data_IF_422114098049
#
_entry.id   IF_422114098049
#
_cell.length_a   1.000
_cell.length_b   1.000
_cell.length_c   1.000
_cell.angle_alpha   90.00
_cell.angle_beta   90.00
_cell.angle_gamma   90.00
#
_symmetry.space_group_name_H-M   'P 1'
#
loop_
_entity.id
_entity.type
_entity.pdbx_description
1 polymer ?
#
# COMPACT_ATOMS: atom_id res chain seq x y z
N UNK A 1 -73.29 141.77 84.62
CA UNK A 1 -72.37 143.27 83.75
C UNK A 1 -72.36 142.03 82.60
N UNK A 2 -72.12 143.42 81.39
CA UNK A 2 -71.21 143.19 80.37
C UNK A 2 -70.56 141.82 79.92
N UNK A 3 -70.67 141.23 78.65
CA UNK A 3 -70.26 141.57 77.79
C UNK A 3 -68.48 141.12 77.51
N UNK A 4 -67.77 140.69 76.24
CA UNK A 4 -68.08 140.21 74.87
C UNK A 4 -67.53 139.50 74.42
N UNK A 5 -67.07 139.04 73.44
CA UNK A 5 -68.10 138.25 72.31
C UNK A 5 -66.13 137.30 72.41
N UNK A 6 -66.25 136.40 70.50
CA UNK A 6 -67.02 135.90 69.76
C UNK A 6 -66.99 134.75 68.55
N UNK A 7 -67.51 134.82 67.86
CA UNK A 7 -67.25 133.65 66.65
C UNK A 7 -66.98 132.33 66.36
N UNK A 8 -68.04 131.62 65.66
CA UNK A 8 -68.56 131.16 64.76
C UNK A 8 -67.94 129.78 64.81
N UNK A 9 -68.60 128.48 63.93
CA UNK A 9 -69.64 128.36 63.58
C UNK A 9 -69.90 126.99 63.87
N UNK A 10 -71.22 126.77 63.76
CA UNK A 10 -71.72 125.72 63.16
C UNK A 10 -71.68 124.18 63.07
N UNK A 11 -72.34 122.95 63.32
CA UNK A 11 -73.49 122.84 63.90
C UNK A 11 -73.68 120.81 64.22
N UNK A 12 -73.97 120.68 65.40
CA UNK A 12 -74.79 119.59 65.90
C UNK A 12 -74.78 118.15 64.76
N UNK A 13 -74.74 117.42 65.52
CA UNK A 13 -75.60 116.08 66.04
C UNK A 13 -75.00 114.58 66.55
N UNK A 14 -75.69 114.38 67.26
CA UNK A 14 -75.87 112.74 68.32
C UNK A 14 -75.02 111.72 67.68
N UNK A 15 -74.07 111.42 68.10
CA UNK A 15 -73.35 110.33 67.72
C UNK A 15 -73.38 108.79 67.91
N UNK A 16 -75.46 108.40 68.62
CA UNK A 16 -75.14 106.88 68.49
C UNK A 16 -76.43 106.07 68.51
N UNK A 17 -76.73 106.84 67.32
CA UNK A 17 -77.93 105.61 66.09
C UNK A 17 -77.60 105.72 64.62
N UNK A 18 -76.50 104.95 64.39
CA UNK A 18 -75.70 104.76 62.22
C UNK A 18 -75.71 103.22 62.65
N UNK A 19 -74.73 102.99 63.72
CA UNK A 19 -73.97 101.43 63.33
C UNK A 19 -74.56 100.51 63.38
N UNK A 20 -74.70 100.26 61.72
CA UNK A 20 -74.96 98.88 60.92
C UNK A 20 -74.20 98.25 60.72
N UNK A 21 -73.68 97.37 61.97
CA UNK A 21 -73.28 96.24 61.56
C UNK A 21 -73.98 95.23 60.97
N UNK A 22 -74.71 95.05 60.02
CA UNK A 22 -75.58 94.18 59.14
C UNK A 22 -74.93 94.41 57.53
N UNK A 23 -73.99 95.34 57.14
CA UNK A 23 -73.46 95.84 56.09
C UNK A 23 -71.80 95.20 56.02
N UNK A 24 -71.23 94.61 57.23
CA UNK A 24 -69.57 94.34 57.58
C UNK A 24 -69.49 93.82 56.16
N UNK A 25 -68.61 94.22 55.45
CA UNK A 25 -67.56 93.77 54.29
C UNK A 25 -66.65 93.57 54.98
N UNK A 26 -65.91 92.96 55.10
CA UNK A 26 -63.80 92.79 55.48
C UNK A 26 -63.28 93.21 54.74
N UNK A 27 -63.66 93.26 53.09
CA UNK A 27 -62.81 93.57 52.06
C UNK A 27 -63.19 94.98 52.08
N UNK A 28 -63.71 95.71 52.03
CA UNK A 28 -64.32 97.09 52.15
C UNK A 28 -63.64 97.63 53.39
N UNK A 29 -63.82 97.22 54.44
CA UNK A 29 -63.55 97.67 55.70
C UNK A 29 -62.30 97.98 55.48
N UNK A 30 -61.08 96.61 54.67
CA UNK A 30 -59.64 97.05 55.11
C UNK A 30 -59.25 97.73 53.87
N UNK A 31 -60.17 98.43 52.63
CA UNK A 31 -59.85 99.98 52.25
C UNK A 31 -59.96 101.25 52.69
N UNK A 32 -60.79 100.85 53.89
CA UNK A 32 -60.93 102.32 54.35
C UNK A 32 -60.36 102.99 55.42
N UNK A 33 -59.71 102.02 56.13
CA UNK A 33 -59.09 101.92 57.57
C UNK A 33 -57.71 101.52 57.36
N UNK A 34 -56.95 102.49 57.81
CA UNK A 34 -55.55 102.12 57.95
C UNK A 34 -54.60 101.38 59.14
N UNK A 35 -53.68 101.01 58.84
CA UNK A 35 -52.84 100.18 60.20
C UNK A 35 -52.80 100.56 61.47
N UNK A 36 -52.75 101.54 61.38
CA UNK A 36 -52.81 102.65 63.12
C UNK A 36 -53.99 102.06 63.73
N UNK A 37 -55.10 101.84 63.16
CA UNK A 37 -56.43 101.17 63.67
C UNK A 37 -56.75 100.25 64.94
N UNK A 38 -55.69 99.25 64.73
CA UNK A 38 -56.20 97.82 64.86
C UNK A 38 -57.39 97.08 64.87
N UNK A 39 -58.37 97.90 64.15
CA UNK A 39 -59.90 97.14 63.83
C UNK A 39 -59.54 95.75 62.94
N UNK A 40 -58.84 95.49 62.19
CA UNK A 40 -58.49 94.55 61.60
C UNK A 40 -56.90 94.13 61.25
N UNK A 41 -56.91 92.79 61.69
CA UNK A 41 -55.38 91.84 61.95
C UNK A 41 -55.30 90.86 60.64
N UNK A 42 -54.22 91.30 59.79
CA UNK A 42 -54.49 90.82 58.60
C UNK A 42 -53.43 88.88 59.09
N UNK A 43 -53.32 88.73 60.45
CA UNK A 43 -52.91 87.48 60.81
C UNK A 43 -53.99 86.38 61.13
N UNK A 44 -55.12 87.47 61.11
CA UNK A 44 -56.67 86.45 61.39
C UNK A 44 -57.17 85.41 60.94
N UNK A 45 -56.69 85.79 59.16
CA UNK A 45 -56.94 85.51 57.95
C UNK A 45 -58.33 84.50 57.92
N UNK A 46 -59.51 85.23 57.66
CA UNK A 46 -60.98 84.74 57.69
C UNK A 46 -61.13 83.55 56.11
N UNK A 47 -59.97 83.49 55.53
CA UNK A 47 -59.80 82.56 54.26
C UNK A 47 -59.32 81.21 54.69
N UNK A 48 -58.19 80.90 56.37
CA UNK A 48 -57.73 79.61 56.28
C UNK A 48 -58.44 78.60 55.75
N UNK A 49 -59.87 78.50 56.32
CA UNK A 49 -60.76 76.90 55.98
C UNK A 49 -60.46 76.82 54.05
N UNK A 50 -60.59 77.96 53.33
CA UNK A 50 -60.65 77.66 51.88
C UNK A 50 -59.10 78.00 51.20
N UNK A 51 -58.55 78.43 52.22
CA UNK A 51 -56.70 77.87 51.73
C UNK A 51 -56.46 76.45 51.77
N UNK A 52 -56.67 76.09 53.17
CA UNK A 52 -56.19 74.67 53.66
C UNK A 52 -57.57 73.56 53.00
N UNK A 53 -58.98 73.34 52.46
CA UNK A 53 -59.09 72.79 51.36
C UNK A 53 -58.62 72.96 50.13
N UNK A 54 -58.14 73.67 49.90
CA UNK A 54 -57.86 74.07 48.64
C UNK A 54 -56.30 73.43 48.09
N UNK A 55 -55.41 73.48 49.53
CA UNK A 55 -54.62 72.47 49.75
C UNK A 55 -54.27 70.74 49.80
N UNK A 56 -55.57 70.74 50.45
CA UNK A 56 -55.83 68.99 50.69
C UNK A 56 -56.13 69.00 49.22
N UNK A 57 -57.07 69.44 48.48
CA UNK A 57 -57.20 69.08 47.18
C UNK A 57 -55.76 68.91 45.95
N UNK A 58 -55.17 69.98 45.78
CA UNK A 58 -54.15 69.87 45.20
C UNK A 58 -53.12 68.69 45.94
N UNK A 59 -52.88 68.54 46.51
CA UNK A 59 -51.93 67.51 47.57
C UNK A 59 -52.96 66.44 47.74
N UNK A 60 -54.28 65.95 47.49
CA UNK A 60 -54.82 65.00 46.60
C UNK A 60 -54.32 64.49 44.82
N UNK A 61 -54.55 65.79 44.47
CA UNK A 61 -55.24 65.61 42.82
C UNK A 61 -53.26 65.14 42.56
N UNK A 62 -52.16 65.78 42.86
CA UNK A 62 -50.59 65.38 43.09
C UNK A 62 -49.80 64.08 43.46
N UNK A 63 -50.61 63.75 44.75
CA UNK A 63 -50.69 62.46 44.62
C UNK A 63 -51.47 61.07 43.68
N UNK A 64 -52.69 61.52 43.53
CA UNK A 64 -53.45 60.46 42.96
C UNK A 64 -52.54 60.25 41.09
N UNK A 65 -52.39 61.83 40.83
CA UNK A 65 -51.20 61.53 39.61
C UNK A 65 -49.84 60.76 39.87
N UNK A 66 -48.72 60.83 40.91
CA UNK A 66 -47.86 60.03 41.05
C UNK A 66 -48.36 58.72 41.30
N UNK A 67 -49.45 58.12 41.84
CA UNK A 67 -49.95 56.78 42.03
C UNK A 67 -50.37 56.59 40.66
N UNK A 68 -50.82 57.15 39.35
CA UNK A 68 -50.94 56.78 38.55
C UNK A 68 -49.70 56.66 37.79
N UNK A 69 -48.56 57.52 37.41
CA UNK A 69 -47.48 57.80 36.57
C UNK A 69 -46.70 56.12 37.66
N UNK A 70 -46.70 55.83 38.56
CA UNK A 70 -46.36 55.43 39.23
C UNK A 70 -46.61 53.42 38.52
N UNK A 71 -47.71 53.22 38.37
CA UNK A 71 -48.79 52.14 38.00
C UNK A 71 -48.26 52.08 36.74
N UNK A 72 -48.56 53.20 35.61
CA UNK A 72 -47.92 52.84 34.42
C UNK A 72 -46.84 52.40 34.63
N UNK A 73 -45.60 53.31 34.66
CA UNK A 73 -44.29 53.02 34.84
C UNK A 73 -44.21 51.08 35.48
N UNK A 74 -44.61 51.08 36.11
CA UNK A 74 -45.04 49.35 36.70
C UNK A 74 -45.51 48.51 35.61
N UNK A 75 -46.45 48.75 34.96
CA UNK A 75 -47.12 48.18 34.06
C UNK A 75 -46.00 47.95 32.44
N UNK A 76 -45.51 49.02 32.68
CA UNK A 76 -44.21 49.01 31.38
C UNK A 76 -43.56 48.36 31.79
N UNK A 77 -42.71 48.57 32.75
CA UNK A 77 -41.16 47.99 33.11
C UNK A 77 -41.76 46.06 33.39
N UNK A 78 -43.08 45.72 33.46
CA UNK A 78 -43.42 44.64 33.61
C UNK A 78 -43.57 43.91 31.65
N UNK A 79 -44.01 44.67 31.07
CA UNK A 79 -44.22 44.40 29.73
C UNK A 79 -43.22 44.42 29.01
N UNK A 80 -41.92 45.20 29.37
CA UNK A 80 -40.52 44.90 28.75
C UNK A 80 -39.73 44.17 29.05
N UNK A 81 -39.89 43.77 30.53
CA UNK A 81 -39.69 42.09 31.11
C UNK A 81 -39.91 41.19 30.34
N UNK A 82 -41.37 41.07 30.66
CA UNK A 82 -42.25 40.03 29.78
C UNK A 82 -41.54 39.65 28.33
N UNK A 83 -41.41 40.31 27.85
CA UNK A 83 -40.68 41.01 26.48
C UNK A 83 -39.46 40.29 25.55
N UNK A 84 -38.36 40.61 27.28
CA UNK A 84 -36.80 40.49 27.10
C UNK A 84 -36.72 38.72 27.45
N UNK A 85 -37.93 38.52 28.47
CA UNK A 85 -37.86 37.41 28.48
C UNK A 85 -38.27 36.09 27.69
N UNK A 86 -39.25 36.47 26.90
CA UNK A 86 -39.38 36.25 25.36
C UNK A 86 -38.41 35.98 24.37
N UNK A 87 -37.73 36.86 24.71
CA UNK A 87 -36.71 37.09 23.62
C UNK A 87 -35.51 36.49 23.69
N UNK A 88 -35.08 36.43 24.93
CA UNK A 88 -34.20 35.09 25.48
C UNK A 88 -34.58 33.77 25.87
N UNK A 89 -35.82 33.76 25.77
CA UNK A 89 -36.41 31.66 25.65
C UNK A 89 -36.04 31.71 24.32
N UNK A 90 -36.27 32.58 23.25
CA UNK A 90 -36.46 32.09 21.59
C UNK A 90 -34.97 31.62 21.71
N UNK A 91 -33.96 33.01 22.35
CA UNK A 91 -32.64 32.35 22.03
C UNK A 91 -32.17 31.36 22.27
N UNK A 92 -32.14 31.47 23.52
CA UNK A 92 -31.63 30.03 23.57
C UNK A 92 -32.38 28.78 23.39
N UNK A 93 -34.01 28.54 22.42
CA UNK A 93 -33.79 27.26 21.99
C UNK A 93 -33.26 27.62 20.72
N UNK A 94 -33.42 28.69 19.85
CA UNK A 94 -32.51 28.73 18.99
C UNK A 94 -30.84 27.79 18.90
N UNK A 95 -30.34 28.18 20.09
CA UNK A 95 -29.23 27.89 20.33
C UNK A 95 -28.75 26.63 20.80
N UNK A 96 -30.07 25.95 21.51
CA UNK A 96 -30.01 24.79 21.37
C UNK A 96 -30.31 24.04 20.33
N UNK A 97 -30.93 24.36 19.56
CA UNK A 97 -31.93 23.50 17.66
C UNK A 97 -30.14 23.75 17.12
N UNK A 98 -29.43 24.42 17.04
CA UNK A 98 -27.75 24.84 16.37
C UNK A 98 -27.27 23.62 16.98
N UNK A 99 -26.76 23.66 18.12
CA UNK A 99 -26.28 23.19 19.21
C UNK A 99 -26.49 21.01 19.11
N UNK A 100 -27.57 21.02 18.42
CA UNK A 100 -27.91 19.70 18.00
C UNK A 100 -28.06 19.25 16.69
N UNK A 101 -28.27 20.59 15.86
CA UNK A 101 -27.75 20.13 14.43
C UNK A 101 -26.20 20.21 14.19
N UNK A 102 -25.62 20.70 14.88
CA UNK A 102 -24.13 20.47 14.60
C UNK A 102 -23.93 19.18 15.01
N UNK A 103 -24.09 19.08 16.16
CA UNK A 103 -24.05 17.52 16.63
C UNK A 103 -24.35 16.46 15.81
N UNK A 104 -25.30 16.17 15.28
CA UNK A 104 -25.74 15.53 14.14
C UNK A 104 -25.17 15.58 12.79
N UNK A 105 -24.92 16.68 12.54
CA UNK A 105 -23.81 16.60 11.48
C UNK A 105 -22.11 16.25 11.58
N UNK A 106 -22.00 16.55 12.61
CA UNK A 106 -20.46 15.79 13.25
C UNK A 106 -20.85 14.43 13.22
N UNK A 107 -21.46 13.78 13.40
CA UNK A 107 -21.42 12.04 13.84
C UNK A 107 -21.97 11.23 12.56
N UNK A 108 -22.57 12.41 11.84
CA UNK A 108 -23.17 12.09 10.58
C UNK A 108 -21.84 11.86 9.42
N UNK A 109 -20.48 12.97 9.54
CA UNK A 109 -19.62 12.91 9.42
C UNK A 109 -18.42 12.14 9.64
N UNK A 110 -18.52 12.04 10.95
CA UNK A 110 -17.60 11.06 11.43
C UNK A 110 -17.80 9.74 11.14
N UNK A 111 -19.18 8.91 10.85
CA UNK A 111 -19.58 7.63 10.24
C UNK A 111 -19.34 7.58 8.60
N UNK A 112 -19.36 8.64 8.08
CA UNK A 112 -19.42 8.45 6.80
C UNK A 112 -17.81 8.60 6.41
N UNK A 113 -17.20 9.53 7.30
CA UNK A 113 -15.57 9.18 7.26
C UNK A 113 -15.01 7.76 7.46
N UNK A 114 -15.61 6.68 8.73
CA UNK A 114 -15.64 5.56 8.92
C UNK A 114 -15.97 4.14 7.93
N UNK A 115 -17.11 4.79 7.53
CA UNK A 115 -17.47 3.93 6.14
C UNK A 115 -16.45 3.88 4.67
N UNK A 116 -16.06 4.97 4.68
CA UNK A 116 -15.19 5.12 3.28
C UNK A 116 -13.72 5.02 3.93
N UNK A 117 -13.37 5.07 5.17
CA UNK A 117 -12.05 4.21 5.98
C UNK A 117 -12.05 2.64 5.41
N UNK A 118 -13.07 2.33 6.15
CA UNK A 118 -13.61 0.92 5.81
C UNK A 118 -13.12 -0.21 4.61
N UNK A 119 -13.98 0.84 3.51
CA UNK A 119 -14.16 0.82 2.32
C UNK A 119 -12.80 0.92 1.18
N UNK A 120 -11.75 2.14 1.81
CA UNK A 120 -10.33 1.81 1.09
C UNK A 120 -9.63 0.75 2.10
N UNK A 121 -9.74 0.59 3.19
CA UNK A 121 -8.85 -0.25 3.62
C UNK A 121 -9.37 -2.31 2.96
N UNK A 122 -10.56 -2.05 2.79
CA UNK A 122 -10.79 -3.16 2.03
C UNK A 122 -10.39 -3.11 0.57
N UNK A 123 -10.26 -2.46 -0.42
CA UNK A 123 -9.54 -2.07 -2.10
C UNK A 123 -8.33 -2.19 -1.53
N UNK A 124 -7.89 -1.66 -0.75
CA UNK A 124 -6.39 -2.12 -0.37
C UNK A 124 -5.67 -3.26 0.02
N UNK A 125 -6.46 -4.36 0.64
CA UNK A 125 -6.73 -5.86 0.97
C UNK A 125 -6.47 -6.76 -0.19
N UNK A 126 -7.15 -6.38 -1.01
CA UNK A 126 -8.13 -7.19 -2.36
C UNK A 126 -7.12 -6.63 -3.32
N UNK A 127 -6.32 -5.45 -3.46
CA UNK A 127 -5.38 -4.91 -4.03
C UNK A 127 -4.02 -5.77 -4.10
N UNK A 128 -3.80 -5.88 -2.55
CA UNK A 128 -2.70 -6.58 -1.85
C UNK A 128 -2.65 -8.12 -2.48
N UNK A 129 -3.55 -8.69 -2.23
CA UNK A 129 -3.67 -10.39 -2.40
C UNK A 129 -3.88 -10.37 -3.98
N UNK A 130 -4.36 -9.15 -4.73
CA UNK A 130 -4.20 -9.61 -5.88
C UNK A 130 -3.24 -9.94 -6.60
N UNK A 131 -2.47 -8.53 -6.36
CA UNK A 131 -1.05 -8.40 -6.45
C UNK A 131 0.50 -9.71 -6.12
N UNK A 132 0.00 -10.52 -5.05
CA UNK A 132 0.14 -11.22 -4.38
C UNK A 132 0.26 -12.85 -5.80
N UNK A 133 -1.35 -12.88 -5.84
CA UNK A 133 -1.66 -13.79 -6.72
C UNK A 133 -0.85 -13.61 -7.90
N UNK A 134 -0.51 -12.52 -8.90
CA UNK A 134 -0.01 -12.29 -9.85
C UNK A 134 1.93 -12.81 -9.94
N UNK A 135 1.97 -12.33 -8.46
CA UNK A 135 3.54 -12.48 -8.41
C UNK A 135 3.96 -14.30 -8.43
N UNK A 136 2.88 -14.73 -7.57
CA UNK A 136 2.57 -16.14 -7.40
C UNK A 136 2.75 -17.02 -8.70
N UNK A 137 1.83 -16.68 -9.76
CA UNK A 137 1.95 -16.83 -10.68
C UNK A 137 3.29 -16.81 -11.76
N UNK A 138 3.75 -15.04 -11.61
CA UNK A 138 4.74 -15.00 -12.46
C UNK A 138 6.11 -16.05 -11.69
N UNK A 139 5.76 -15.88 -10.41
CA UNK A 139 7.04 -16.81 -9.75
C UNK A 139 7.31 -18.30 -10.20
N UNK A 140 6.15 -19.12 -10.22
CA UNK A 140 5.54 -20.24 -11.14
C UNK A 140 6.14 -20.21 -12.31
N UNK A 141 5.63 -19.63 -13.28
CA UNK A 141 5.64 -19.05 -14.57
C UNK A 141 7.23 -19.27 -15.18
N UNK A 142 8.46 -18.74 -14.19
CA UNK A 142 9.40 -18.47 -13.92
C UNK A 142 10.16 -19.94 -13.74
N UNK A 143 9.46 -20.50 -12.68
CA UNK A 143 9.98 -21.82 -12.18
C UNK A 143 10.06 -23.01 -13.26
N UNK A 144 8.47 -22.68 -14.00
CA UNK A 144 8.37 -23.29 -15.27
C UNK A 144 9.36 -23.16 -16.40
N UNK A 145 9.38 -22.08 -16.51
CA UNK A 145 10.30 -21.77 -18.06
C UNK A 145 12.34 -22.49 -17.39
N UNK A 146 12.50 -22.02 -16.05
CA UNK A 146 14.06 -22.48 -15.98
C UNK A 146 13.70 -23.93 -16.34
N UNK A 147 12.74 -24.92 -15.59
CA UNK A 147 12.60 -26.02 -15.62
C UNK A 147 12.42 -26.63 -16.87
N UNK A 148 12.00 -25.89 -17.75
CA UNK A 148 11.74 -26.69 -19.10
C UNK A 148 12.62 -25.89 -20.48
N UNK A 149 13.39 -24.89 -20.41
CA UNK A 149 14.18 -24.15 -20.85
C UNK A 149 15.45 -25.25 -21.27
N UNK A 150 15.56 -24.92 -22.60
CA UNK A 150 16.80 -25.91 -23.77
C UNK A 150 17.99 -25.72 -22.78
N UNK A 151 18.37 -24.58 -22.79
CA UNK A 151 19.62 -24.56 -21.70
C UNK A 151 20.06 -24.94 -20.21
N UNK A 152 18.99 -25.05 -19.61
CA UNK A 152 19.22 -25.63 -18.24
C UNK A 152 18.52 -27.07 -18.38
N UNK A 153 17.70 -27.91 -19.23
CA UNK A 153 17.50 -29.26 -19.49
C UNK A 153 18.57 -29.62 -20.01
N UNK A 154 19.73 -28.81 -20.84
CA UNK A 154 20.77 -29.56 -21.58
C UNK A 154 20.53 -30.05 -23.04
N UNK A 155 19.57 -29.29 -23.42
CA UNK A 155 19.06 -30.61 -24.56
C UNK A 155 19.90 -30.10 -25.75
N UNK A 156 19.78 -31.70 -26.13
CA UNK A 156 21.08 -31.98 -27.19
C UNK A 156 20.12 -32.12 -28.73
N UNK A 157 19.22 -31.62 -28.89
CA UNK A 157 18.28 -30.84 -30.34
C UNK A 157 18.88 -30.04 -30.57
N UNK A 158 19.21 -28.98 -29.42
CA UNK A 158 20.04 -27.49 -29.98
C UNK A 158 21.33 -27.84 -30.45
N UNK A 159 22.29 -29.06 -30.45
CA UNK A 159 22.91 -29.82 -31.14
C UNK A 159 23.26 -29.69 -32.56
N UNK A 160 21.84 -30.15 -33.03
CA UNK A 160 21.77 -29.74 -34.53
C UNK A 160 21.94 -28.87 -35.25
N UNK A 161 22.24 -28.83 -36.56
CA UNK A 161 22.23 -27.70 -37.36
C UNK A 161 21.37 -27.63 -38.24
N UNK A 162 20.22 -26.56 -38.53
CA UNK A 162 19.31 -26.27 -39.60
C UNK A 162 19.51 -26.38 -40.83
N UNK A 163 20.63 -26.47 -41.32
CA UNK A 163 21.27 -26.55 -42.67
C UNK A 163 21.42 -27.52 -43.27
N UNK A 164 21.40 -29.34 -42.32
CA UNK A 164 21.54 -30.46 -42.46
C UNK A 164 21.63 -31.39 -41.50
N UNK A 165 21.12 -32.42 -40.92
CA UNK A 165 20.47 -33.40 -39.93
C UNK A 165 22.24 -34.30 -39.14
N UNK A 166 22.73 -34.09 -40.24
CA UNK A 166 24.35 -34.64 -39.99
C UNK A 166 25.53 -33.77 -39.21
N UNK A 167 25.20 -32.68 -39.57
CA UNK A 167 26.16 -31.24 -38.82
C UNK A 167 25.51 -31.13 -37.63
N UNK A 168 26.70 -31.00 -36.86
CA UNK A 168 26.61 -30.22 -35.62
C UNK A 168 26.94 -28.84 -35.49
N UNK A 169 26.25 -27.95 -34.69
CA UNK A 169 26.41 -26.42 -34.89
C UNK A 169 27.73 -26.96 -33.48
N UNK A 170 28.83 -25.80 -34.09
CA UNK A 170 30.54 -26.78 -32.94
C UNK A 170 30.17 -25.59 -31.30
N UNK A 171 29.65 -24.60 -31.40
CA UNK A 171 29.48 -24.11 -30.16
C UNK A 171 28.58 -24.81 -28.90
N UNK A 172 27.79 -25.57 -29.96
CA UNK A 172 26.70 -25.90 -28.99
C UNK A 172 26.86 -27.59 -28.73
N UNK A 173 28.19 -28.11 -28.99
CA UNK A 173 28.40 -29.13 -29.01
C UNK A 173 28.33 -30.17 -27.68
N UNK A 174 27.46 -31.42 -27.38
CA UNK A 174 27.77 -31.89 -25.80
C UNK A 174 28.20 -33.42 -25.93
N UNK A 175 28.83 -33.55 -27.02
CA UNK A 175 29.62 -34.73 -27.33
C UNK A 175 28.64 -35.87 -27.82
N UNK A 176 29.00 -37.17 -28.34
CA UNK A 176 28.21 -38.60 -29.09
C UNK A 176 26.73 -38.16 -28.54
N UNK A 177 25.69 -39.38 -28.87
CA UNK A 177 24.63 -39.43 -28.53
C UNK A 177 24.80 -40.81 -27.78
N UNK A 178 24.24 -41.28 -26.70
CA UNK A 178 24.16 -42.91 -26.30
C UNK A 178 24.68 -43.78 -27.66
N UNK A 179 23.28 -43.63 -28.85
CA UNK A 179 23.61 -44.58 -29.97
C UNK A 179 24.68 -44.58 -30.51
N UNK A 180 25.33 -43.51 -30.47
CA UNK A 180 26.56 -43.37 -31.55
C UNK A 180 27.61 -44.57 -30.66
N UNK A 181 27.89 -43.82 -28.96
CA UNK A 181 28.38 -44.34 -28.83
C UNK A 181 28.74 -46.34 -28.60
N UNK A 182 27.24 -46.26 -28.39
CA UNK A 182 26.97 -47.51 -28.67
C UNK A 182 27.28 -48.75 -29.68
N UNK A 183 27.19 -48.16 -30.94
CA UNK A 183 27.66 -48.41 -32.62
C UNK A 183 29.31 -48.58 -32.67
N UNK A 184 29.94 -47.73 -31.96
CA UNK A 184 31.12 -47.54 -31.95
C UNK A 184 31.48 -48.75 -31.10
N UNK A 185 31.28 -49.12 -29.66
CA UNK A 185 31.21 -50.60 -29.00
C UNK A 185 31.50 -51.75 -29.70
N UNK A 186 29.94 -52.16 -30.47
CA UNK A 186 29.07 -52.79 -31.32
C UNK A 186 30.77 -52.93 -32.06
N UNK A 187 31.18 -52.24 -33.02
CA UNK A 187 32.39 -51.97 -33.74
C UNK A 187 33.81 -52.80 -33.24
N UNK A 188 33.87 -51.89 -31.75
CA UNK A 188 35.15 -52.39 -31.36
C UNK A 188 35.08 -54.41 -30.71
N UNK A 189 33.82 -54.36 -30.54
CA UNK A 189 33.22 -55.88 -30.51
C UNK A 189 33.82 -56.90 -31.38
N UNK A 190 33.28 -56.44 -32.30
CA UNK A 190 33.76 -57.09 -33.69
C UNK A 190 35.03 -57.40 -34.39
N UNK A 191 35.88 -55.96 -34.02
CA UNK A 191 37.10 -55.88 -34.92
C UNK A 191 38.10 -56.76 -33.60
N UNK A 192 37.76 -57.30 -32.10
CA UNK A 192 38.23 -57.44 -31.19
C UNK A 192 37.64 -59.44 -31.39
N UNK A 193 36.74 -59.42 -32.00
CA UNK A 193 36.57 -61.27 -33.03
C UNK A 193 37.06 -61.27 -33.88
N UNK A 194 37.36 -60.53 -35.20
CA UNK A 194 37.62 -60.63 -36.53
C UNK A 194 39.17 -60.86 -36.41
N UNK A 195 40.34 -59.99 -34.86
CA UNK A 195 41.61 -60.84 -34.59
C UNK A 195 41.72 -61.69 -34.18
N UNK A 196 40.63 -62.35 -33.15
CA UNK A 196 40.55 -63.36 -32.79
C UNK A 196 40.83 -64.48 -34.13
N UNK A 197 40.11 -64.38 -34.68
CA UNK A 197 39.52 -65.21 -36.15
C UNK A 197 41.18 -65.44 -36.94
N UNK A 198 41.48 -64.14 -37.47
CA UNK A 198 42.93 -63.99 -37.97
C UNK A 198 44.05 -64.55 -37.46
N UNK A 199 44.18 -64.42 -35.99
CA UNK A 199 45.09 -65.33 -34.60
C UNK A 199 45.18 -66.83 -35.04
N UNK A 200 43.80 -67.13 -35.10
CA UNK A 200 43.46 -68.54 -35.06
C UNK A 200 43.93 -69.38 -36.68
N UNK A 201 43.52 -68.52 -37.76
CA UNK A 201 43.79 -68.77 -39.20
C UNK A 201 45.46 -68.80 -39.35
N UNK A 202 46.17 -67.53 -38.67
CA UNK A 202 47.85 -67.58 -38.56
C UNK A 202 47.89 -68.90 -38.27
N UNK A 203 47.66 -69.46 -36.33
CA UNK A 203 47.93 -70.52 -35.79
C UNK A 203 47.47 -71.99 -37.17
N UNK A 204 46.70 -72.20 -37.61
CA UNK A 204 46.29 -73.29 -38.12
C UNK A 204 47.10 -73.34 -39.89
N UNK A 205 47.13 -71.74 -40.59
CA UNK A 205 48.42 -71.88 -41.61
C UNK A 205 49.65 -72.37 -40.92
N UNK A 206 50.40 -71.49 -39.99
CA UNK A 206 51.67 -72.10 -39.22
C UNK A 206 51.98 -73.59 -38.66
N UNK A 207 50.52 -74.31 -38.56
CA UNK A 207 50.55 -74.99 -38.07
C UNK A 207 50.82 -76.25 -39.51
N UNK A 208 50.13 -75.90 -40.64
CA UNK A 208 50.31 -76.59 -41.98
C UNK A 208 51.55 -76.42 -42.48
N UNK A 209 52.26 -75.39 -42.43
CA UNK A 209 53.02 -75.22 -42.59
C UNK A 209 54.69 -75.64 -42.57
N UNK A 210 54.43 -76.39 -41.39
CA UNK A 210 55.12 -77.04 -40.11
C UNK A 210 55.07 -77.99 -40.72
N UNK A 211 54.07 -79.21 -40.76
CA UNK A 211 53.32 -80.18 -41.52
C UNK A 211 53.94 -80.17 -42.71
N UNK A 212 53.99 -79.30 -43.24
CA UNK A 212 54.45 -79.08 -44.77
C UNK A 212 56.21 -79.48 -44.76
N UNK A 213 56.86 -78.30 -43.90
CA UNK A 213 58.32 -78.51 -43.96
C UNK A 213 59.10 -79.65 -43.51
N UNK A 214 58.38 -79.90 -42.79
CA UNK A 214 58.75 -82.08 -41.67
C UNK A 214 58.37 -82.72 -43.28
N UNK A 215 57.44 -82.95 -43.94
CA UNK A 215 57.36 -83.49 -45.07
C UNK A 215 58.67 -83.36 -45.52
N UNK A 216 58.39 -82.47 -46.18
CA UNK A 216 59.54 -81.97 -47.51
C UNK A 216 61.15 -82.58 -46.97
N UNK A 217 61.42 -82.10 -45.81
CA UNK A 217 62.63 -82.56 -44.86
C UNK A 217 62.66 -83.99 -44.92
N UNK A 218 62.01 -84.95 -44.58
CA UNK A 218 61.83 -86.13 -44.53
C UNK A 218 61.87 -86.70 -46.30
N UNK A 219 61.59 -86.27 -47.24
CA UNK A 219 61.31 -86.57 -48.54
C UNK A 219 62.96 -86.53 -49.01
N UNK A 220 63.30 -85.37 -48.80
CA UNK A 220 65.25 -84.83 -48.81
C UNK A 220 66.19 -85.76 -48.52
N UNK A 221 65.12 -86.05 -46.98
CA UNK A 221 66.62 -87.54 -46.39
C UNK A 221 66.10 -88.23 -47.10
N UNK A 222 65.57 -88.90 -47.44
CA UNK A 222 65.15 -90.36 -48.29
C UNK A 222 65.43 -90.26 -49.77
N UNK A 223 66.00 -89.10 -50.46
CA UNK A 223 66.35 -88.69 -51.69
C UNK A 223 67.91 -88.71 -51.46
N UNK A 224 68.70 -88.29 -50.40
CA UNK A 224 69.95 -88.08 -50.58
C UNK A 224 70.24 -89.52 -49.71
N UNK A 225 69.72 -90.19 -48.92
CA UNK A 225 69.84 -91.70 -48.76
C UNK A 225 70.11 -92.09 -50.23
N UNK A 226 68.88 -92.36 -50.82
CA UNK A 226 68.99 -92.96 -52.63
C UNK A 226 69.94 -92.79 -53.45
N UNK A 227 70.71 -90.57 -53.21
CA UNK A 227 71.54 -90.98 -54.00
C UNK A 227 72.87 -91.52 -53.42
N UNK A 228 72.98 -91.80 -52.13
CA UNK A 228 74.44 -91.84 -51.44
C UNK A 228 74.47 -93.94 -52.06
N UNK A 229 73.12 -94.26 -51.92
CA UNK A 229 72.57 -95.58 -51.89
C UNK A 229 73.47 -96.04 -53.49
N UNK A 230 72.79 -95.00 -55.20
CA UNK A 230 73.36 -95.03 -55.98
C UNK A 230 74.42 -94.80 -55.99
N UNK A 231 75.34 -93.77 -55.24
CA UNK A 231 76.65 -93.49 -55.90
C UNK A 231 77.68 -94.52 -55.09
N UNK A 232 77.60 -95.12 -53.94
CA UNK A 232 77.80 -96.33 -53.58
C UNK A 232 78.03 -97.22 -54.41
N UNK A 233 76.81 -97.86 -55.28
CA UNK A 233 76.76 -98.70 -56.42
C UNK A 233 77.80 -97.87 -57.64
N UNK A 234 77.98 -97.33 -57.78
CA UNK A 234 78.58 -96.91 -58.80
C UNK A 234 80.45 -96.94 -58.76
N UNK A 235 80.39 -96.24 -57.12
CA UNK A 235 81.61 -96.57 -56.86
C UNK A 235 82.36 -98.42 -57.05
N UNK A 236 81.16 -99.39 -56.52
CA UNK A 236 81.52 -100.37 -56.53
C UNK A 236 81.69 -101.62 -57.90
N UNK A 237 81.08 -100.59 -58.87
CA UNK A 237 80.97 -100.59 -59.95
C UNK A 237 82.44 -100.30 -60.66
N UNK A 238 82.65 -99.35 -60.55
CA UNK A 238 84.36 -98.68 -61.00
C UNK A 238 85.24 -99.55 -60.09
N UNK A 239 84.93 -99.93 -58.84
CA UNK A 239 85.91 -100.76 -58.23
C UNK A 239 86.17 -102.24 -59.03
N UNK A 240 85.19 -102.86 -59.39
CA UNK A 240 84.99 -104.41 -60.00
C UNK A 240 86.11 -103.92 -61.77
N UNK A 241 85.54 -103.06 -61.73
CA UNK A 241 85.95 -102.50 -63.63
C UNK A 241 87.41 -102.60 -63.45
N UNK A 242 87.74 -101.85 -61.93
CA UNK A 242 89.65 -101.46 -62.24
C UNK A 242 89.99 -102.36 -61.75
N UNK A 243 89.84 -103.57 -61.10
CA UNK A 243 89.88 -104.74 -60.41
C UNK A 243 90.06 -105.82 -61.33
N UNK A 244 89.03 -105.60 -62.31
CA UNK A 244 89.39 -106.51 -63.95
C UNK A 244 90.66 -105.83 -64.73
N UNK A 245 90.05 -105.09 -64.96
CA UNK A 245 91.24 -103.90 -65.83
C UNK A 245 92.81 -103.93 -65.29
N UNK A 246 92.85 -104.30 -63.78
CA UNK A 246 94.56 -104.38 -63.42
C UNK A 246 94.63 -106.01 -63.53
N UNK A 247 93.62 -107.28 -63.21
CA UNK A 247 93.64 -108.45 -63.90
C UNK A 247 94.28 -108.67 -65.52
N UNK A 248 93.68 -108.14 -65.97
CA UNK A 248 94.08 -107.78 -67.78
C UNK A 248 95.53 -107.44 -67.75
N UNK A 249 95.88 -106.01 -67.00
CA UNK A 249 97.47 -105.99 -67.25
C UNK A 249 98.33 -106.65 -66.64
N UNK A 250 98.17 -107.41 -65.43
CA UNK A 250 98.32 -108.14 -64.71
C UNK A 250 98.96 -109.51 -65.47
N UNK A 251 97.84 -109.92 -66.48
CA UNK A 251 97.64 -111.15 -67.68
C UNK A 251 98.84 -110.44 -69.07
N UNK A 252 99.02 -109.51 -69.29
CA UNK A 252 99.91 -108.78 -70.30
C UNK A 252 101.11 -108.16 -69.61
N UNK A 253 101.21 -108.14 -68.53
CA UNK A 253 102.36 -108.38 -68.57
C UNK A 253 103.69 -109.67 -68.23
N UNK A 254 102.22 -110.79 -67.59
CA UNK A 254 102.86 -112.11 -68.10
C UNK A 254 103.44 -112.46 -69.00
N UNK A 255 102.61 -112.46 -69.74
CA UNK A 255 102.52 -112.72 -71.44
C UNK A 255 103.99 -111.74 -72.45
N UNK A 256 104.32 -110.66 -71.02
CA UNK A 256 105.41 -109.92 -72.20
C UNK A 256 106.99 -110.82 -71.51
N UNK A 257 107.02 -111.46 -70.56
CA UNK A 257 108.02 -111.89 -69.85
C UNK A 257 108.21 -113.27 -69.84
N UNK A 258 106.76 -114.59 -70.80
CA UNK A 258 106.92 -115.26 -70.81
C UNK A 258 107.47 -115.59 -72.50
#
# INVERSE_FOLDING_TARGET
MSYNPANNQTSTDNPLKTTSWANYSHRDMKQQIGVSSLKILDGEDLSYGNRKRLQQLQQKDWIDQQVQEKRERQEYLKETHQAYDGQRTHINDMAISLENAEKEKRKYLQKTCQEYNKQQAFEKFDKARNQHKIEQEDNQNHISYCTTNNFQTENTNTCKSALSENRYIPYHWKGMNPQEKKKIKEEQEKQIEERRMLEQQEKEENKLYSIQDEHQRFQNINLQIANERNHKKKLDEIKEYNLLAAKEQKLKLKTMYD
#
